data_IF_723304970439
#
_entry.id   IF_723304970439
#
_cell.length_a   1.000
_cell.length_b   1.000
_cell.length_c   1.000
_cell.angle_alpha   90.00
_cell.angle_beta   90.00
_cell.angle_gamma   90.00
#
_symmetry.space_group_name_H-M   'P 1'
#
loop_
_entity.id
_entity.type
_entity.pdbx_description
1 polymer ?
#
# COMPACT_ATOMS: atom_id res chain seq x y z
N UNK A 1 0.92 3.23 -9.86
CA UNK A 1 1.18 2.56 -8.91
C UNK A 1 0.40 1.71 -8.41
N UNK A 2 0.32 0.80 -8.42
CA UNK A 2 -0.82 -1.01 -8.15
C UNK A 2 -1.41 -0.51 -6.47
N UNK A 3 -0.94 0.38 -5.85
CA UNK A 3 -1.27 -0.47 -4.39
C UNK A 3 -2.83 -0.39 -4.61
N UNK A 4 -3.78 0.25 -4.67
CA UNK A 4 -5.24 -0.29 -4.60
C UNK A 4 -5.70 -1.31 -5.67
N UNK A 5 -5.28 -1.77 -6.49
CA UNK A 5 -5.35 -3.23 -7.06
C UNK A 5 -4.66 -4.29 -6.72
N UNK A 6 -3.27 -3.84 -6.07
CA UNK A 6 -3.24 -5.03 -5.13
C UNK A 6 -3.76 -5.49 -3.91
N UNK A 7 -4.34 -4.24 -3.31
CA UNK A 7 -5.05 -4.34 -2.24
C UNK A 7 -6.82 -5.08 -2.21
N UNK A 8 -6.83 -4.80 -3.59
CA UNK A 8 -8.46 -5.51 -3.66
C UNK A 8 -7.75 -6.76 -3.88
N UNK A 9 -7.32 -7.30 -4.44
CA UNK A 9 -6.43 -8.46 -5.00
C UNK A 9 -6.78 -9.58 -3.64
N UNK A 10 -6.21 -8.69 -2.70
CA UNK A 10 -5.71 -9.26 -1.26
C UNK A 10 -7.08 -9.31 -0.74
N UNK A 11 -8.01 -8.72 -1.12
CA UNK A 11 -9.27 -8.76 -0.47
C UNK A 11 -9.56 -7.65 1.19
N UNK A 12 -8.62 -6.85 0.95
CA UNK A 12 -8.18 -6.19 1.89
C UNK A 12 -8.63 -4.41 2.04
N UNK A 13 -9.65 -4.16 3.30
CA UNK A 13 -10.31 -3.07 3.32
C UNK A 13 -8.64 -1.98 3.57
N UNK A 14 -8.72 -0.75 3.36
CA UNK A 14 -7.87 0.54 3.65
C UNK A 14 -7.40 0.00 5.27
N UNK A 15 -8.43 -0.03 5.99
CA UNK A 15 -8.13 -0.23 7.47
C UNK A 15 -7.15 -2.03 8.32
N UNK A 16 -7.77 -2.59 6.95
CA UNK A 16 -6.89 -3.46 7.61
C UNK A 16 -5.15 -3.55 6.66
N UNK A 17 -5.52 -2.90 6.10
CA UNK A 17 -3.81 -2.80 5.24
C UNK A 17 -3.02 -1.94 6.35
N UNK A 18 -4.03 -0.99 6.79
CA UNK A 18 -3.49 0.35 7.58
C UNK A 18 -2.91 -0.63 8.71
N UNK A 19 -3.93 -1.59 9.62
CA UNK A 19 -3.21 -2.64 10.41
C UNK A 19 -1.98 -3.35 10.15
N UNK A 20 -2.26 -4.04 9.19
CA UNK A 20 -1.24 -4.65 8.26
C UNK A 20 0.53 -4.18 8.40
N UNK A 21 0.22 -3.00 7.82
CA UNK A 21 1.86 -2.68 7.30
C UNK A 21 1.81 -1.71 8.38
N UNK A 22 0.73 -0.99 9.47
CA UNK A 22 1.51 0.24 10.60
C UNK A 22 1.47 1.27 9.87
N UNK A 23 0.94 1.56 8.94
CA UNK A 23 0.75 3.00 8.00
C UNK A 23 -0.50 3.62 8.33
N UNK A 24 -0.62 4.81 8.59
CA UNK A 24 -2.07 5.71 8.74
C UNK A 24 -2.90 5.25 7.90
N UNK A 25 -3.97 5.52 7.74
CA UNK A 25 -5.19 5.21 7.11
C UNK A 25 -4.91 6.42 6.21
N UNK A 26 -5.18 7.50 6.09
CA UNK A 26 -4.61 8.57 5.58
C UNK A 26 -3.26 8.67 4.51
N UNK A 27 -2.39 8.17 4.98
CA UNK A 27 -1.41 8.18 3.98
C UNK A 27 -1.79 7.07 3.05
N UNK A 28 -2.29 5.70 3.19
CA UNK A 28 -2.73 4.41 2.49
C UNK A 28 -3.82 5.34 1.12
N UNK A 29 -4.56 6.42 1.98
CA UNK A 29 -5.69 6.89 0.77
C UNK A 29 -5.11 8.16 -0.04
N UNK A 30 -3.50 8.93 0.47
CA UNK A 30 -3.22 9.74 -0.11
C UNK A 30 -2.39 8.58 -1.27
N UNK A 31 -1.65 8.13 -0.85
CA UNK A 31 -0.65 6.57 -1.77
C UNK A 31 -1.95 6.66 -3.08
N UNK A 32 -3.15 6.29 -2.57
CA UNK A 32 -3.99 5.40 -3.61
C UNK A 32 -4.46 6.98 -4.60
N UNK A 33 -4.41 7.45 -4.05
CA UNK A 33 -5.30 8.94 -4.73
C UNK A 33 -4.16 9.53 -5.83
N UNK A 34 -2.77 9.65 -5.14
CA UNK A 34 -1.50 10.28 -5.57
C UNK A 34 -1.24 9.57 -6.61
N UNK A 35 -0.43 8.66 -5.88
CA UNK A 35 0.20 7.67 -6.85
C UNK A 35 1.66 7.71 -6.66
N UNK A 36 2.27 8.54 -5.31
CA UNK A 36 3.72 8.98 -4.99
C UNK A 36 3.68 8.95 -3.24
N UNK A 37 4.67 8.49 -3.05
CA UNK A 37 4.88 8.94 -1.07
C UNK A 37 6.23 8.17 -1.26
N UNK A 38 6.93 8.22 0.42
CA UNK A 38 8.31 8.09 0.77
C UNK A 38 7.89 6.47 0.42
N UNK A 39 9.46 6.14 0.12
CA UNK A 39 10.22 4.49 -0.07
C UNK A 39 10.00 3.59 0.90
N UNK A 40 10.18 4.42 2.54
CA UNK A 40 10.44 4.00 3.66
C UNK A 40 8.27 3.21 3.62
N UNK A 41 7.64 4.23 3.19
CA UNK A 41 6.28 3.97 3.49
C UNK A 41 5.64 2.50 2.31
N UNK A 42 6.11 3.14 1.10
CA UNK A 42 6.18 1.95 0.28
C UNK A 42 6.28 0.47 0.25
N UNK A 43 7.84 0.41 1.11
CA UNK A 43 8.35 -0.73 1.22
C UNK A 43 7.98 -1.26 2.63
N UNK A 44 6.99 -0.66 3.22
CA UNK A 44 6.03 -1.38 4.64
C UNK A 44 5.27 -1.70 3.82
N UNK A 45 4.49 -1.26 2.84
CA UNK A 45 3.14 -1.43 2.36
C UNK A 45 3.38 -3.13 1.35
N UNK A 46 4.42 -2.66 0.88
CA UNK A 46 4.81 -4.02 -0.26
C UNK A 46 5.13 -4.83 0.69
N UNK A 47 5.85 -5.15 1.62
CA UNK A 47 5.74 -6.07 2.63
C UNK A 47 4.75 -6.29 3.19
N UNK A 48 3.83 -5.27 3.51
CA UNK A 48 2.42 -6.39 4.38
C UNK A 48 1.54 -7.18 3.06
N UNK A 49 1.82 -6.31 1.57
CA UNK A 49 1.18 -7.07 0.53
C UNK A 49 1.68 -8.01 0.24
N UNK A 50 2.92 -8.64 0.44
CA UNK A 50 3.95 -9.56 0.16
C UNK A 50 4.20 -9.65 -1.31
N UNK A 51 4.42 -8.43 -1.61
CA UNK A 51 5.16 -8.00 -3.48
C UNK A 51 6.03 -7.72 -3.10
N UNK A 52 6.71 -7.82 -4.20
CA UNK A 52 8.01 -6.39 -4.35
C UNK A 52 7.64 -4.95 -4.07
N UNK A 53 9.04 -4.58 -3.70
CA UNK A 53 8.67 -2.72 -4.28
C UNK A 53 8.48 -2.15 -5.70
N UNK A 54 9.33 -3.32 -6.74
CA UNK A 54 9.25 -2.71 -7.99
C UNK A 54 7.65 -3.24 -8.23
N UNK A 55 7.43 -4.41 -8.21
CA UNK A 55 5.87 -4.98 -8.56
C UNK A 55 4.59 -4.15 -8.11
N UNK A 56 4.66 -3.32 -6.77
CA UNK A 56 4.23 -2.37 -6.43
C UNK A 56 4.26 -0.75 -7.41
N UNK A 57 5.37 -0.66 -7.30
CA UNK A 57 5.32 0.60 -8.29
C UNK A 57 5.03 0.69 -9.39
N UNK A 58 5.13 -0.12 -10.08
CA UNK A 58 4.55 -0.44 -11.77
C UNK A 58 3.38 0.13 -11.62
#
# INVERSE_FOLDING_TARGET
MRLREIRKEKKLSVPELSKLSDVPIRTIEDLERRGDGRVSTLIKLADALEVTLDFLCR
#
